data_IF_383539721195
#
_entry.id   IF_383539721195
#
_cell.length_a   1.000
_cell.length_b   1.000
_cell.length_c   1.000
_cell.angle_alpha   90.00
_cell.angle_beta   90.00
_cell.angle_gamma   90.00
#
_symmetry.space_group_name_H-M   'P 1'
#
loop_
_entity.id
_entity.type
_entity.pdbx_description
1 polymer ?
#
# COMPACT_ATOMS: atom_id res chain seq x y z
N UNK A 1 -17.57 7.27 12.16
CA UNK A 1 -16.46 6.38 11.95
C UNK A 1 -14.64 7.37 11.84
N UNK A 2 -14.37 8.16 12.98
CA UNK A 2 -13.35 9.20 12.75
C UNK A 2 -12.80 8.42 11.89
N UNK A 3 -11.93 8.28 10.64
CA UNK A 3 -10.46 7.77 9.97
C UNK A 3 -9.20 9.09 10.70
N UNK A 4 -9.40 9.02 11.92
CA UNK A 4 -8.18 10.03 12.37
C UNK A 4 -6.76 9.73 11.41
N UNK A 5 -6.30 10.50 11.20
CA UNK A 5 -5.21 10.82 9.82
C UNK A 5 -4.79 8.99 9.67
N UNK A 6 -4.72 8.82 8.41
CA UNK A 6 -3.99 7.73 8.12
C UNK A 6 -2.57 7.42 9.34
N UNK A 7 -2.22 6.74 9.83
CA UNK A 7 -1.26 6.13 10.94
C UNK A 7 0.05 6.60 9.97
N UNK A 8 0.14 6.07 8.69
CA UNK A 8 1.12 6.07 7.71
C UNK A 8 0.30 6.68 6.28
N UNK A 9 1.08 7.96 6.06
CA UNK A 9 1.46 8.53 4.71
C UNK A 9 0.90 7.64 3.25
N UNK A 10 0.34 7.57 2.71
CA UNK A 10 0.27 7.28 1.07
C UNK A 10 1.44 6.83 0.35
N UNK A 11 2.42 8.19 0.28
CA UNK A 11 3.62 7.79 -0.21
C UNK A 11 4.70 7.05 0.49
N UNK A 12 4.50 7.05 1.95
CA UNK A 12 5.51 6.11 2.51
C UNK A 12 4.97 4.77 2.35
N UNK A 13 3.61 4.36 2.40
CA UNK A 13 3.26 3.02 2.16
C UNK A 13 3.53 2.43 0.56
N UNK A 14 3.81 3.18 -0.24
CA UNK A 14 4.02 2.93 -1.87
C UNK A 14 5.79 2.74 -1.65
N UNK A 15 6.54 3.59 -0.86
CA UNK A 15 7.96 3.34 -1.22
C UNK A 15 8.17 2.17 -0.42
N UNK A 16 7.13 1.83 0.71
CA UNK A 16 7.73 0.54 1.54
C UNK A 16 7.03 -0.46 0.28
N UNK A 17 6.02 -0.57 -0.10
CA UNK A 17 5.46 -1.85 -1.37
C UNK A 17 7.36 -1.55 -2.70
N UNK A 18 7.49 -0.64 -2.96
CA UNK A 18 8.61 -0.68 -3.68
C UNK A 18 10.04 -1.44 -3.22
N UNK A 19 10.07 -0.89 -2.03
CA UNK A 19 11.33 -1.62 -1.41
C UNK A 19 11.34 -3.13 -1.17
N UNK A 20 10.21 -3.90 -1.24
CA UNK A 20 9.80 -5.17 -1.27
C UNK A 20 10.45 -5.63 -2.52
N UNK A 21 10.37 -7.16 -2.57
CA UNK A 21 10.96 -7.59 -3.76
C UNK A 21 9.29 -8.39 -4.40
N UNK A 22 8.25 -7.49 -3.75
CA UNK A 22 7.18 -8.17 -4.71
C UNK A 22 6.58 -7.38 -6.01
N UNK A 23 6.44 -8.52 -6.92
CA UNK A 23 5.64 -8.33 -7.66
C UNK A 23 4.51 -8.77 -8.36
N UNK A 24 3.87 -7.92 -8.74
CA UNK A 24 2.03 -8.20 -9.05
C UNK A 24 1.53 -9.51 -9.41
N UNK A 25 2.51 -10.50 -10.00
CA UNK A 25 2.76 -11.38 -10.41
C UNK A 25 2.25 -12.71 -9.11
N UNK A 26 2.81 -12.23 -7.99
CA UNK A 26 2.80 -12.66 -6.79
C UNK A 26 1.82 -11.84 -5.36
N UNK A 27 0.77 -12.57 -4.89
CA UNK A 27 -0.19 -12.73 -3.84
C UNK A 27 1.16 -11.78 -2.50
N UNK A 28 -0.10 -10.36 -2.60
CA UNK A 28 0.87 -9.63 -1.63
C UNK A 28 -0.14 -9.91 -0.19
N UNK A 29 0.72 -9.77 1.01
CA UNK A 29 -0.17 -10.17 2.16
C UNK A 29 0.43 -9.11 3.40
N UNK A 30 -0.32 -8.52 3.82
CA UNK A 30 -0.04 -7.55 4.81
C UNK A 30 -0.95 -8.22 6.20
N UNK A 31 -0.59 -8.83 7.17
CA UNK A 31 -0.92 -9.69 8.46
C UNK A 31 -1.27 -8.21 9.24
N UNK A 32 -0.99 -6.82 9.14
CA UNK A 32 -1.24 -6.11 10.71
C UNK A 32 -1.66 -4.86 9.71
N UNK A 33 -2.57 -5.07 8.47
CA UNK A 33 -3.14 -4.12 7.82
C UNK A 33 -3.60 -2.77 7.78
N UNK A 34 -4.14 -2.95 9.23
CA UNK A 34 -4.73 -1.94 9.85
C UNK A 34 -5.68 -0.68 9.01
N UNK A 35 -5.61 0.15 8.52
CA UNK A 35 -6.06 0.82 7.50
C UNK A 35 -6.30 0.69 6.18
N UNK A 36 -5.71 -0.54 5.94
CA UNK A 36 -5.18 -1.01 4.82
C UNK A 36 -3.98 -0.18 3.86
N UNK A 37 -3.54 0.87 3.97
CA UNK A 37 -2.70 1.71 3.34
C UNK A 37 -2.16 0.77 2.28
N UNK A 38 -1.29 0.15 2.88
CA UNK A 38 -0.05 -0.81 2.43
C UNK A 38 -0.59 -1.28 1.49
N UNK A 39 -1.87 -1.99 1.59
CA UNK A 39 -2.21 -2.71 0.29
C UNK A 39 -3.18 -2.11 -0.42
N UNK A 40 -4.00 -0.77 -0.04
CA UNK A 40 -4.37 -0.35 -1.12
C UNK A 40 -3.55 0.27 -2.53
N UNK A 41 -1.75 0.77 -1.66
CA UNK A 41 -0.84 0.81 -2.49
C UNK A 41 -0.66 0.51 -3.24
N UNK A 42 0.15 -0.62 -3.04
CA UNK A 42 0.45 -2.47 -3.49
C UNK A 42 -0.25 -2.65 -5.06
N UNK A 43 -1.83 -2.49 -4.41
CA UNK A 43 -2.68 -2.82 -5.77
C UNK A 43 -2.90 -1.94 -6.69
N UNK A 44 -2.72 -0.24 -6.33
CA UNK A 44 -2.57 0.16 -7.40
C UNK A 44 -0.91 0.26 -8.34
N UNK A 45 0.21 -0.12 -7.63
CA UNK A 45 1.39 -0.11 -8.26
C UNK A 45 1.09 -1.57 -9.12
N UNK A 46 0.55 -2.46 -8.05
CA UNK A 46 0.34 -3.74 -9.35
C UNK A 46 -0.69 -3.45 -10.73
N UNK A 47 -1.56 -2.90 -10.34
CA UNK A 47 -2.72 -2.44 -11.39
C UNK A 47 -1.99 -1.02 -12.70
N UNK A 48 -0.35 -0.81 -12.61
CA UNK A 48 -0.21 0.04 -13.33
C UNK A 48 -0.92 1.45 -12.94
N UNK A 49 -1.78 1.89 -12.04
CA UNK A 49 -2.67 3.05 -11.64
C UNK A 49 -1.30 3.85 -11.12
N UNK A 50 -1.66 5.37 -10.86
CA UNK A 50 -0.65 6.01 -11.01
C UNK A 50 -0.91 6.24 -8.86
N UNK A 51 0.59 5.73 -8.26
CA UNK A 51 0.30 5.66 -6.56
C UNK A 51 -0.86 6.96 -6.35
N UNK A 52 -1.35 7.18 -5.29
CA UNK A 52 -1.98 7.88 -4.76
C UNK A 52 -1.24 9.19 -4.14
N UNK A 53 -0.32 9.97 -4.87
CA UNK A 53 0.52 10.85 -4.06
C UNK A 53 -0.13 12.06 -3.98
#
# INVERSE_FOLDING_TARGET
MDQGGAPIKETLAAALVLLTNWTPDRPFVDPFCGSGTIAIEAAMIGQKHCPRI
#
